data_IF_241858465229
#
_entry.id   IF_241858465229
#
_cell.length_a   1.000
_cell.length_b   1.000
_cell.length_c   1.000
_cell.angle_alpha   90.00
_cell.angle_beta   90.00
_cell.angle_gamma   90.00
#
_symmetry.space_group_name_H-M   'P 1'
#
loop_
_entity.id
_entity.type
_entity.pdbx_description
1 polymer ?
#
# COMPACT_ATOMS: atom_id res chain seq x y z
N UNK A 1 43.75 6.75 -25.57
CA UNK A 1 42.58 6.02 -25.58
C UNK A 1 42.54 5.13 -24.37
N UNK A 2 43.82 4.28 -24.10
CA UNK A 2 43.39 3.18 -22.95
C UNK A 2 43.41 4.25 -21.52
N UNK A 3 44.32 5.32 -21.38
CA UNK A 3 43.90 5.95 -20.14
C UNK A 3 42.46 6.95 -19.60
N UNK A 4 42.07 7.20 -20.91
CA UNK A 4 40.57 7.73 -21.21
C UNK A 4 39.52 6.68 -20.26
N UNK A 5 39.80 5.30 -21.11
CA UNK A 5 38.57 4.23 -20.73
C UNK A 5 39.12 3.54 -19.58
N UNK A 6 40.18 3.86 -19.09
CA UNK A 6 40.28 3.24 -17.59
C UNK A 6 39.53 4.71 -16.55
N UNK A 7 40.11 5.82 -16.93
CA UNK A 7 38.95 7.38 -16.50
C UNK A 7 37.41 6.62 -16.14
N UNK A 8 36.80 6.90 -17.40
CA UNK A 8 35.72 5.89 -17.86
C UNK A 8 34.89 4.98 -16.79
N UNK A 9 35.77 3.99 -16.84
CA UNK A 9 35.48 2.88 -15.85
C UNK A 9 35.27 2.99 -14.70
N UNK A 10 36.52 3.78 -14.10
CA UNK A 10 36.40 4.00 -12.70
C UNK A 10 35.31 5.23 -12.28
N UNK A 11 34.74 6.24 -12.92
CA UNK A 11 33.84 7.10 -12.80
C UNK A 11 32.61 6.14 -12.75
N UNK A 12 32.32 5.01 -13.73
CA UNK A 12 31.32 4.42 -13.84
C UNK A 12 31.00 3.47 -12.54
N UNK A 13 32.15 3.29 -12.09
CA UNK A 13 32.14 2.46 -10.62
C UNK A 13 31.63 2.72 -9.54
N UNK A 14 32.68 4.41 -8.99
CA UNK A 14 32.16 5.57 -8.68
C UNK A 14 30.83 5.88 -8.71
N UNK A 15 29.91 5.97 -10.21
CA UNK A 15 28.60 6.31 -10.34
C UNK A 15 27.81 5.39 -9.21
N UNK A 16 28.19 3.93 -9.78
CA UNK A 16 27.24 2.86 -9.15
C UNK A 16 27.20 2.84 -7.82
N UNK A 17 28.35 3.18 -7.18
CA UNK A 17 28.85 2.97 -5.86
C UNK A 17 27.80 4.52 -5.07
N UNK A 18 28.08 5.70 -5.07
CA UNK A 18 27.33 6.42 -4.89
C UNK A 18 25.84 6.51 -4.98
N UNK A 19 24.95 5.77 -5.99
CA UNK A 19 23.62 5.80 -6.12
C UNK A 19 23.47 4.17 -5.42
N UNK A 20 24.25 3.35 -5.10
CA UNK A 20 23.96 2.43 -3.90
C UNK A 20 24.10 2.44 -2.73
N UNK A 21 24.93 3.79 -2.11
CA UNK A 21 25.12 4.11 -0.94
C UNK A 21 23.66 5.29 -0.74
N UNK A 22 23.10 5.50 -1.61
CA UNK A 22 22.24 7.00 -1.71
C UNK A 22 20.74 6.76 -0.90
N UNK A 23 20.60 7.14 0.42
CA UNK A 23 19.14 7.01 0.70
C UNK A 23 18.31 7.39 -0.44
N UNK A 24 18.60 8.88 -1.01
CA UNK A 24 17.81 9.15 -1.69
C UNK A 24 16.76 8.31 -2.85
N UNK A 25 17.77 7.49 -3.44
CA UNK A 25 17.89 5.96 -4.61
C UNK A 25 16.09 5.51 -4.07
N UNK A 26 15.96 5.64 -3.02
CA UNK A 26 14.31 4.79 -2.40
C UNK A 26 13.35 6.03 -2.56
N UNK A 27 11.97 5.39 -3.04
CA UNK A 27 10.68 6.31 -3.05
C UNK A 27 10.09 5.83 -1.60
N UNK A 28 9.50 6.94 -1.03
CA UNK A 28 9.16 6.85 0.44
C UNK A 28 7.68 7.54 0.56
N UNK A 29 6.54 6.61 0.21
CA UNK A 29 5.65 7.79 0.80
C UNK A 29 4.33 7.00 1.87
N UNK A 30 4.62 7.78 2.84
CA UNK A 30 3.91 8.17 4.11
C UNK A 30 2.55 7.90 4.03
N UNK A 31 1.79 6.54 4.52
CA UNK A 31 0.47 6.86 4.72
C UNK A 31 -0.41 6.71 5.93
N UNK A 32 0.96 6.00 7.11
CA UNK A 32 0.46 6.61 8.73
C UNK A 32 2.09 7.12 9.12
N UNK A 33 2.31 7.82 9.92
CA UNK A 33 1.51 8.98 10.39
C UNK A 33 0.81 9.73 9.60
N UNK A 34 -0.50 10.31 9.17
CA UNK A 34 -1.70 10.98 8.64
C UNK A 34 -0.67 12.26 7.90
N UNK A 35 -0.83 12.28 6.88
CA UNK A 35 -0.59 13.82 5.96
C UNK A 35 -1.98 14.51 5.97
N UNK A 36 -1.92 15.92 5.87
CA UNK A 36 -2.96 16.83 6.21
C UNK A 36 -3.99 16.61 4.45
N UNK A 37 -3.70 15.85 3.44
CA UNK A 37 -4.58 15.52 2.48
C UNK A 37 -5.48 13.81 2.83
N UNK A 38 -5.30 13.65 3.74
CA UNK A 38 -5.69 11.97 4.02
C UNK A 38 -6.44 12.31 5.12
N UNK A 39 -7.79 11.18 4.51
CA UNK A 39 -9.04 11.00 5.53
C UNK A 39 -8.33 9.68 6.38
N UNK A 40 -8.98 9.34 7.51
CA UNK A 40 -8.83 8.32 7.78
C UNK A 40 -10.18 7.87 8.33
N UNK A 41 -10.76 6.53 8.21
CA UNK A 41 -11.63 6.12 8.78
C UNK A 41 -12.31 4.81 8.93
N UNK A 42 -12.64 4.65 10.39
CA UNK A 42 -13.07 3.21 10.82
C UNK A 42 -14.34 2.68 10.14
N UNK A 43 -14.51 1.49 9.51
CA UNK A 43 -15.86 1.36 9.26
C UNK A 43 -16.14 -0.12 9.99
N UNK A 44 -17.68 -0.67 9.98
CA UNK A 44 -18.12 -1.95 9.81
C UNK A 44 -19.46 -2.36 9.47
N UNK A 45 -19.67 -3.60 9.48
CA UNK A 45 -20.94 -3.91 8.84
C UNK A 45 -22.41 -3.11 9.47
N UNK A 46 -22.49 -2.51 10.24
CA UNK A 46 -23.83 -1.98 10.72
C UNK A 46 -24.78 -1.23 9.56
N UNK A 47 -23.83 -0.89 8.67
CA UNK A 47 -24.32 0.61 7.52
C UNK A 47 -25.27 -0.79 6.85
N UNK A 48 -25.06 -1.91 6.48
CA UNK A 48 -25.25 -3.08 5.90
C UNK A 48 -26.27 -4.15 6.78
N UNK A 49 -26.49 -4.06 7.94
CA UNK A 49 -27.50 -4.55 8.65
C UNK A 49 -27.07 -5.22 9.95
N UNK A 50 -25.40 -5.13 9.90
CA UNK A 50 -24.46 -5.87 10.55
C UNK A 50 -24.47 -5.39 11.87
N UNK A 51 -23.70 -6.00 13.15
CA UNK A 51 -24.06 -5.55 14.80
C UNK A 51 -21.98 -5.41 14.70
N UNK A 52 -21.14 -5.94 13.76
CA UNK A 52 -19.82 -5.98 14.32
C UNK A 52 -19.73 -4.53 14.82
N UNK A 53 -18.21 -3.89 15.40
CA UNK A 53 -17.77 -2.92 16.33
C UNK A 53 -16.55 -2.69 15.46
N UNK A 54 -16.05 -1.43 15.10
CA UNK A 54 -14.88 -0.95 14.30
C UNK A 54 -14.48 0.08 15.99
N UNK A 55 -13.52 0.35 16.27
CA UNK A 55 -13.45 1.55 17.21
C UNK A 55 -11.50 1.93 16.61
N UNK A 56 -11.92 3.08 16.82
CA UNK A 56 -10.20 3.70 16.05
C UNK A 56 -10.17 4.96 17.44
N UNK A 57 -8.45 5.18 17.54
CA UNK A 57 -8.35 6.17 18.44
C UNK A 57 -6.70 5.84 18.28
N UNK A 58 -6.18 7.22 19.25
CA UNK A 58 -4.57 7.76 18.65
C UNK A 58 -4.38 7.50 20.33
N UNK A 59 -3.07 7.14 20.33
CA UNK A 59 -2.56 6.93 21.57
C UNK A 59 -1.27 8.25 21.42
N UNK A 60 -1.24 9.50 22.58
CA UNK A 60 -0.54 10.57 22.47
C UNK A 60 0.96 10.19 23.02
N UNK A 61 1.05 8.98 23.32
CA UNK A 61 2.16 8.76 24.15
C UNK A 61 3.07 8.34 23.43
N UNK A 62 2.93 7.63 22.31
CA UNK A 62 3.92 7.20 20.81
C UNK A 62 3.20 7.45 19.60
N UNK A 63 2.17 8.49 19.84
CA UNK A 63 1.65 8.51 18.33
C UNK A 63 1.32 7.50 17.44
N UNK A 64 0.51 6.68 17.68
CA UNK A 64 0.16 5.34 17.24
C UNK A 64 -0.77 5.54 17.56
N UNK A 65 -1.54 4.72 16.33
CA UNK A 65 -3.19 4.36 16.04
C UNK A 65 -3.32 3.33 16.75
N UNK A 66 -4.62 3.08 17.38
CA UNK A 66 -5.26 2.02 17.88
C UNK A 66 -6.47 1.54 17.04
N UNK A 67 -6.73 0.40 16.25
CA UNK A 67 -8.02 0.23 15.64
C UNK A 67 -8.11 -0.95 16.76
N UNK A 68 -9.88 -1.48 16.89
CA UNK A 68 -10.07 -2.62 16.82
C UNK A 68 -11.77 -2.62 16.29
N UNK A 69 -11.26 -4.15 16.62
CA UNK A 69 -13.18 -4.62 15.52
C UNK A 69 -13.11 -5.97 16.48
N UNK A 70 -14.46 -5.96 16.81
CA UNK A 70 -15.43 -6.92 17.31
C UNK A 70 -16.53 -7.76 16.60
N UNK A 71 -16.06 -8.78 15.61
CA UNK A 71 -16.84 -9.63 14.74
C UNK A 71 -18.60 -9.85 15.47
N UNK A 72 -19.44 -9.82 14.97
CA UNK A 72 -20.78 -9.82 15.97
C UNK A 72 -20.98 -11.53 15.31
N UNK A 73 -22.17 -11.88 16.17
CA UNK A 73 -22.21 -13.75 16.09
C UNK A 73 -23.23 -14.16 15.27
N UNK A 74 -24.06 -13.39 14.56
CA UNK A 74 -24.69 -13.71 13.71
C UNK A 74 -24.69 -14.25 12.78
N UNK A 75 -25.45 -14.62 11.57
CA UNK A 75 -25.77 -15.22 10.64
C UNK A 75 -25.27 -14.24 9.24
N UNK A 76 -25.68 -13.17 9.49
CA UNK A 76 -25.23 -11.76 8.14
C UNK A 76 -23.78 -11.79 8.10
N UNK A 77 -22.97 -11.36 6.99
CA UNK A 77 -21.57 -11.03 6.77
C UNK A 77 -21.00 -10.37 7.90
N UNK A 78 -19.86 -10.48 8.66
CA UNK A 78 -19.38 -10.26 9.35
C UNK A 78 -18.10 -8.96 9.09
N UNK A 79 -17.21 -7.74 9.48
CA UNK A 79 -16.26 -7.27 8.76
C UNK A 79 -16.42 -5.96 9.80
N UNK A 80 -15.71 -5.78 9.49
CA UNK A 80 -14.38 -4.07 10.30
C UNK A 80 -13.49 -3.88 9.73
N UNK A 81 -13.67 -2.98 9.24
CA UNK A 81 -11.81 -2.19 8.57
C UNK A 81 -11.83 -0.58 8.67
N UNK A 82 -10.24 -0.38 8.39
CA UNK A 82 -9.74 0.97 8.76
C UNK A 82 -9.24 1.42 7.23
N UNK A 83 -9.67 2.38 6.59
CA UNK A 83 -9.45 2.58 5.45
C UNK A 83 -8.88 4.31 5.48
N UNK A 84 -7.81 4.71 4.77
CA UNK A 84 -7.28 5.34 4.10
C UNK A 84 -7.32 6.12 3.01
N UNK A 85 -7.89 7.02 2.70
CA UNK A 85 -8.25 7.87 1.48
C UNK A 85 -7.02 8.83 0.95
N UNK A 86 -6.59 9.05 -0.08
CA UNK A 86 -5.49 9.70 -0.25
C UNK A 86 -6.00 10.72 -1.00
N UNK A 87 -6.92 10.96 -1.14
CA UNK A 87 -7.89 12.42 -2.18
C UNK A 87 -9.07 12.19 -1.56
N UNK A 88 -9.68 12.58 -0.93
CA UNK A 88 -11.29 12.28 -0.69
C UNK A 88 -11.28 13.91 -0.96
N UNK A 89 -11.61 14.74 -1.47
CA UNK A 89 -12.20 15.89 -2.10
C UNK A 89 -11.89 16.26 -3.41
N UNK A 90 -11.29 15.35 -4.33
CA UNK A 90 -10.48 15.18 -5.45
C UNK A 90 -10.56 13.84 -6.17
N UNK A 91 -11.49 13.85 -7.44
CA UNK A 91 -11.38 12.51 -8.06
C UNK A 91 -10.25 12.48 -8.87
N UNK A 92 -9.81 13.20 -8.96
CA UNK A 92 -8.17 13.03 -10.28
C UNK A 92 -7.07 13.51 -9.44
N UNK A 93 -6.78 13.53 -8.15
CA UNK A 93 -5.05 13.51 -7.40
C UNK A 93 -4.87 12.30 -6.87
N UNK A 94 -5.16 11.01 -7.15
CA UNK A 94 -4.37 9.89 -6.77
C UNK A 94 -3.46 9.80 -6.85
N UNK A 95 -2.53 8.91 -5.97
CA UNK A 95 -1.00 8.90 -5.43
C UNK A 95 -0.47 7.76 -6.76
N UNK A 96 0.94 8.50 -7.14
CA UNK A 96 1.42 7.91 -8.00
C UNK A 96 2.25 6.54 -7.75
N UNK A 97 1.77 5.57 -7.55
CA UNK A 97 2.69 4.27 -7.16
C UNK A 97 3.51 3.68 -8.16
N UNK A 98 3.57 3.96 -9.03
CA UNK A 98 3.69 3.10 -10.32
C UNK A 98 5.59 2.45 -9.64
N UNK A 99 6.08 3.45 -9.17
CA UNK A 99 7.13 3.20 -8.57
C UNK A 99 7.24 2.50 -7.12
N UNK A 100 6.47 2.33 -6.76
CA UNK A 100 6.35 1.44 -5.49
C UNK A 100 6.78 -0.24 -5.52
N UNK A 101 7.15 -0.54 -4.94
CA UNK A 101 7.28 -2.24 -4.72
C UNK A 101 7.19 -3.16 -3.73
N UNK A 102 6.77 -2.28 -2.44
CA UNK A 102 6.27 -3.18 -1.33
C UNK A 102 5.13 -1.89 -0.47
N UNK A 103 4.25 -2.46 0.45
CA UNK A 103 3.98 -1.77 1.52
C UNK A 103 4.79 -2.31 2.62
N UNK A 104 4.92 -1.65 3.91
CA UNK A 104 5.74 -1.52 5.31
C UNK A 104 4.89 -1.33 6.00
N UNK A 105 4.18 -2.32 7.01
CA UNK A 105 3.91 -1.67 8.21
C UNK A 105 4.69 -1.92 9.54
N UNK A 106 4.61 -1.20 9.95
CA UNK A 106 5.14 -1.08 11.60
C UNK A 106 3.89 -1.34 13.07
N UNK A 107 3.24 -2.63 12.62
CA UNK A 107 1.97 -2.82 13.93
C UNK A 107 2.40 -4.08 14.95
N UNK A 108 1.64 -3.82 15.76
CA UNK A 108 1.35 -4.72 17.02
C UNK A 108 0.08 -5.47 17.28
N UNK A 109 0.02 -6.32 16.68
CA UNK A 109 -1.34 -7.53 16.50
C UNK A 109 -1.29 -8.54 17.07
N UNK A 110 -2.82 -8.27 17.39
CA UNK A 110 -3.13 -9.16 19.10
C UNK A 110 -5.05 -9.96 18.52
N UNK A 111 -5.20 -11.26 18.81
CA UNK A 111 -6.45 -11.79 18.85
C UNK A 111 -6.55 -11.73 17.37
N UNK A 112 -5.98 -11.94 16.61
CA UNK A 112 -6.05 -12.50 15.26
C UNK A 112 -4.41 -13.01 14.63
N UNK A 113 -5.23 -14.52 13.41
CA UNK A 113 -4.20 -14.78 12.88
C UNK A 113 -3.83 -14.64 11.23
N UNK A 114 -4.81 -13.70 10.79
CA UNK A 114 -4.89 -13.23 9.88
C UNK A 114 -5.64 -11.66 9.54
N UNK A 115 -5.06 -10.67 9.18
CA UNK A 115 -6.26 -9.79 8.17
C UNK A 115 -5.82 -9.80 6.89
N UNK A 116 -6.44 -9.00 6.14
CA UNK A 116 -6.65 -8.47 4.61
C UNK A 116 -6.13 -6.72 4.64
N UNK A 117 -5.07 -6.83 3.68
CA UNK A 117 -4.44 -5.27 3.41
C UNK A 117 -5.28 -5.35 1.55
N UNK A 118 -6.08 -4.18 1.50
CA UNK A 118 -6.12 -4.02 0.22
C UNK A 118 -6.04 -2.33 -0.68
N UNK A 119 -5.28 -2.65 -1.14
CA UNK A 119 -5.05 -1.60 -1.89
C UNK A 119 -6.17 -1.26 -3.46
N UNK A 120 -6.91 0.19 -3.42
CA UNK A 120 -7.93 0.54 -4.56
C UNK A 120 -7.64 1.36 -5.48
N UNK A 121 -6.95 1.03 -6.62
CA UNK A 121 -6.70 1.57 -7.64
C UNK A 121 -7.55 2.07 -8.83
N UNK A 122 -7.64 3.46 -9.39
CA UNK A 122 -8.67 4.26 -10.16
C UNK A 122 -7.91 3.51 -11.72
N UNK A 123 -8.88 2.72 -12.10
CA UNK A 123 -8.56 1.87 -13.87
C UNK A 123 -9.50 3.09 -14.04
N UNK A 124 -9.42 3.58 -15.23
CA UNK A 124 -9.41 4.20 -16.04
C UNK A 124 -10.67 3.89 -17.00
N UNK A 125 -10.60 2.93 -17.72
CA UNK A 125 -12.04 1.74 -18.42
C UNK A 125 -13.13 1.46 -17.80
N UNK A 126 -12.68 1.26 -16.19
CA UNK A 126 -13.50 1.09 -15.56
C UNK A 126 -14.14 1.53 -14.47
N UNK A 127 -13.36 2.24 -13.47
CA UNK A 127 -13.88 2.98 -12.63
C UNK A 127 -14.53 4.13 -12.67
N UNK A 128 -15.75 4.07 -12.15
CA UNK A 128 -16.81 5.24 -11.99
C UNK A 128 -16.57 6.36 -10.44
N UNK A 129 -15.96 7.20 -10.74
CA UNK A 129 -15.45 7.88 -9.40
C UNK A 129 -16.39 8.37 -7.97
N UNK A 130 -17.35 8.35 -8.92
CA UNK A 130 -19.40 8.28 -8.02
C UNK A 130 -19.37 6.83 -7.10
N UNK A 131 -18.77 6.05 -7.70
CA UNK A 131 -19.18 4.40 -7.27
C UNK A 131 -18.09 3.85 -6.23
N UNK A 132 -17.61 4.12 -5.16
CA UNK A 132 -16.75 3.55 -4.50
C UNK A 132 -16.45 2.16 -4.80
N UNK A 133 -17.38 1.16 -4.93
CA UNK A 133 -17.45 -0.46 -5.24
C UNK A 133 -16.63 -0.26 -6.81
N UNK A 134 -16.55 0.28 -7.64
CA UNK A 134 -16.06 -0.05 -8.93
C UNK A 134 -14.52 0.49 -9.44
N UNK A 135 -13.64 0.96 -7.75
CA UNK A 135 -12.39 0.83 -7.75
C UNK A 135 -11.63 -0.88 -7.90
N UNK A 136 -10.88 -0.77 -8.51
CA UNK A 136 -10.27 -1.94 -8.62
C UNK A 136 -9.47 -2.42 -7.59
N UNK A 137 -10.09 -3.31 -6.55
CA UNK A 137 -8.90 -3.89 -5.32
C UNK A 137 -7.96 -4.35 -5.75
N UNK A 138 -7.34 -4.23 -5.35
CA UNK A 138 -5.64 -5.22 -4.77
C UNK A 138 -5.25 -5.88 -3.59
N UNK A 139 -6.06 -7.09 -3.56
CA UNK A 139 -6.12 -7.60 -1.97
C UNK A 139 -4.75 -8.44 -1.39
N UNK A 140 -4.46 -8.53 -0.32
CA UNK A 140 -3.63 -9.47 0.09
C UNK A 140 -4.24 -9.94 1.56
N UNK A 141 -3.73 -11.41 1.59
CA UNK A 141 -4.38 -11.91 3.15
C UNK A 141 -2.89 -11.75 3.83
N UNK A 142 -2.83 -11.51 4.87
CA UNK A 142 -1.86 -11.45 6.19
C UNK A 142 -1.74 -12.45 6.70
N UNK A 143 -0.85 -12.97 7.06
CA UNK A 143 -1.11 -14.52 8.29
C UNK A 143 -0.09 -14.28 8.97
N UNK A 144 -0.23 -13.52 10.24
CA UNK A 144 0.21 -13.63 11.58
C UNK A 144 0.52 -14.51 12.50
N UNK A 145 2.10 -14.94 12.27
CA UNK A 145 2.74 -16.25 13.08
C UNK A 145 2.51 -15.80 14.65
N UNK A 146 2.66 -14.53 15.24
CA UNK A 146 3.08 -14.29 16.15
C UNK A 146 2.29 -12.78 16.69
N UNK A 147 1.46 -13.11 17.78
CA UNK A 147 1.14 -11.68 18.20
C UNK A 147 2.42 -10.78 18.85
N UNK A 148 1.93 -9.87 18.80
CA UNK A 148 2.86 -8.29 19.01
C UNK A 148 3.29 -7.69 17.88
N UNK A 149 4.23 -6.56 18.34
CA UNK A 149 4.68 -5.55 17.66
C UNK A 149 5.66 -6.42 16.17
N UNK A 150 5.20 -6.46 15.18
CA UNK A 150 6.08 -6.65 13.92
C UNK A 150 6.22 -5.88 12.65
N UNK A 151 7.59 -5.88 12.03
CA UNK A 151 7.62 -5.44 10.99
C UNK A 151 6.93 -5.99 9.44
N UNK A 152 5.76 -5.75 8.92
CA UNK A 152 5.21 -6.61 7.88
C UNK A 152 5.39 -5.97 6.44
N UNK A 153 6.23 -6.62 5.81
CA UNK A 153 6.18 -6.63 4.34
C UNK A 153 5.52 -6.91 3.44
N UNK A 154 4.74 -6.43 2.32
CA UNK A 154 4.06 -6.72 1.66
C UNK A 154 4.61 -6.24 0.46
N UNK A 155 5.01 -7.67 -0.67
CA UNK A 155 5.02 -7.00 -1.71
C UNK A 155 3.77 -6.57 -2.98
N UNK A 156 4.15 -5.43 -3.60
CA UNK A 156 3.07 -5.23 -4.41
C UNK A 156 2.76 -6.42 -5.57
N UNK A 157 3.94 -7.20 -6.17
CA UNK A 157 3.54 -7.98 -6.55
C UNK A 157 2.57 -9.19 -6.12
N UNK A 158 2.67 -9.38 -4.94
CA UNK A 158 1.67 -10.07 -4.25
C UNK A 158 0.40 -10.08 -4.23
N UNK A 159 0.30 -8.51 -4.28
CA UNK A 159 -1.23 -8.16 -3.92
C UNK A 159 -1.88 -8.78 -5.97
N UNK A 160 -3.27 -9.01 -5.61
CA UNK A 160 -4.15 -9.33 -6.54
C UNK A 160 -5.80 -9.05 -6.66
N UNK A 161 -6.14 -8.94 -7.95
CA UNK A 161 -7.35 -8.78 -8.46
C UNK A 161 -8.04 -9.80 -7.55
N UNK A 162 -9.45 -9.61 -7.35
CA UNK A 162 -10.19 -11.02 -6.71
C UNK A 162 -10.97 -11.04 -7.63
N UNK A 163 -11.63 -12.30 -8.04
CA UNK A 163 -12.30 -12.81 -9.20
C UNK A 163 -13.98 -12.33 -8.86
N UNK A 164 -14.42 -12.05 -7.97
CA UNK A 164 -15.52 -11.24 -7.73
C UNK A 164 -16.01 -10.32 -7.83
N UNK A 165 -14.69 -8.87 -8.63
CA UNK A 165 -15.05 -8.17 -8.66
C UNK A 165 -14.62 -7.56 -10.15
N UNK A 166 -13.93 -8.84 -10.74
CA UNK A 166 -14.25 -9.38 -12.50
C UNK A 166 -15.56 -9.55 -12.82
N UNK A 167 -16.03 -10.20 -12.15
CA UNK A 167 -17.37 -10.41 -12.01
C UNK A 167 -18.85 -9.56 -11.86
N UNK A 168 -18.46 -8.89 -10.76
CA UNK A 168 -18.92 -7.40 -10.86
C UNK A 168 -19.07 -6.73 -11.27
N UNK A 169 -18.38 -6.35 -11.85
CA UNK A 169 -18.02 -5.25 -12.94
C UNK A 169 -17.97 -5.48 -14.43
N UNK A 170 -18.35 -6.80 -15.08
CA UNK A 170 -18.13 -7.75 -16.23
C UNK A 170 -17.50 -7.26 -17.11
N UNK A 171 -15.96 -7.18 -16.11
CA UNK A 171 -14.23 -6.87 -17.06
C UNK A 171 -13.88 -8.16 -16.85
N UNK A 172 -13.07 -8.00 -18.39
CA UNK A 172 -12.16 -9.47 -18.86
C UNK A 172 -11.32 -9.41 -17.56
N UNK A 173 -10.80 -10.97 -17.40
CA UNK A 173 -9.59 -11.23 -16.51
C UNK A 173 -8.06 -11.26 -16.90
N UNK A 174 -8.45 -11.00 -18.27
CA UNK A 174 -6.97 -10.62 -18.79
C UNK A 174 -6.73 -9.45 -18.81
N UNK A 175 -7.68 -8.65 -18.68
CA UNK A 175 -6.92 -7.03 -18.05
C UNK A 175 -6.76 -6.93 -16.72
N UNK A 176 -5.16 -7.57 -16.56
CA UNK A 176 -4.08 -7.89 -15.45
C UNK A 176 -3.21 -6.40 -14.73
N UNK A 177 -3.58 -5.34 -15.72
CA UNK A 177 -3.28 -4.12 -15.15
C UNK A 177 -3.47 -3.30 -13.66
N UNK A 178 -3.00 -3.59 -12.24
CA UNK A 178 -2.71 -3.21 -11.51
C UNK A 178 -3.38 -1.72 -11.14
N UNK A 179 -2.93 -0.59 -12.26
CA UNK A 179 -3.05 0.42 -12.21
C UNK A 179 -2.80 1.74 -11.02
N UNK A 180 -1.76 1.38 -10.17
CA UNK A 180 -0.42 2.14 -9.35
C UNK A 180 -0.36 3.21 -9.27
N UNK A 181 -0.45 3.97 -10.76
CA UNK A 181 -0.57 5.51 -11.35
C UNK A 181 -2.10 6.32 -10.59
N UNK A 182 -2.90 5.28 -10.13
CA UNK A 182 -4.38 5.63 -9.62
C UNK A 182 -4.12 5.13 -7.87
N UNK A 183 -3.28 5.11 -7.51
CA UNK A 183 -3.78 4.40 -5.97
C UNK A 183 -4.75 5.28 -5.25
N UNK A 184 -5.78 5.01 -5.15
CA UNK A 184 -6.95 5.90 -4.00
C UNK A 184 -7.21 5.99 -2.82
N UNK A 185 -7.07 4.51 -2.20
CA UNK A 185 -7.11 3.73 -0.87
C UNK A 185 -6.42 3.13 -0.71
N UNK A 186 -5.81 3.04 1.14
CA UNK A 186 -5.74 1.61 1.41
C UNK A 186 -6.25 1.07 2.65
N UNK A 187 -6.48 0.19 2.87
CA UNK A 187 -7.42 -0.45 3.63
C UNK A 187 -6.81 -1.70 3.86
N UNK A 188 -7.03 -1.77 5.42
CA UNK A 188 -6.75 -3.04 6.62
C UNK A 188 -8.26 -3.47 6.93
N UNK A 189 -8.68 -4.61 6.92
CA UNK A 189 -9.97 -5.04 7.51
C UNK A 189 -9.85 -6.69 7.71
N UNK A 190 -10.66 -6.93 8.76
CA UNK A 190 -10.80 -8.30 9.26
C UNK A 190 -10.22 -9.41 7.92
N UNK A 191 -9.91 -10.48 8.54
CA UNK A 191 -9.33 -11.75 7.76
C UNK A 191 -10.53 -12.45 7.34
N UNK A 192 -10.70 -13.44 6.36
CA UNK A 192 -11.60 -14.32 5.60
C UNK A 192 -12.16 -15.30 6.54
N UNK A 193 -11.25 -15.84 7.20
CA UNK A 193 -11.06 -16.75 8.11
C UNK A 193 -11.53 -16.20 9.65
N UNK A 194 -11.55 -14.98 9.94
CA UNK A 194 -11.97 -14.40 11.36
C UNK A 194 -12.97 -14.70 12.12
N UNK A 195 -13.05 -15.80 13.33
CA UNK A 195 -14.32 -16.31 13.90
C UNK A 195 -15.21 -15.41 14.25
N UNK A 196 -16.14 -15.30 14.29
CA UNK A 196 -17.24 -14.31 14.70
C UNK A 196 -17.28 -14.69 16.37
N UNK A 197 -17.86 -13.43 16.66
CA UNK A 197 -17.60 -13.35 18.15
C UNK A 197 -16.11 -12.99 18.65
N UNK A 198 -15.17 -12.88 18.02
CA UNK A 198 -13.95 -12.44 18.43
C UNK A 198 -13.43 -11.29 18.25
N UNK A 199 -12.56 -10.84 19.11
CA UNK A 199 -12.22 -9.04 18.65
C UNK A 199 -10.46 -9.16 18.55
N UNK A 200 -9.99 -8.95 17.49
CA UNK A 200 -8.87 -8.38 17.31
C UNK A 200 -7.95 -6.89 17.59
N UNK A 201 -7.19 -6.72 17.62
CA UNK A 201 -6.92 -5.52 17.57
C UNK A 201 -5.22 -4.80 17.14
N UNK A 202 -4.88 -3.63 16.45
CA UNK A 202 -4.28 -3.09 15.59
C UNK A 202 -3.74 -2.39 16.12
N UNK A 203 -2.46 -1.99 16.45
CA UNK A 203 -2.01 -1.15 17.40
C UNK A 203 -0.95 -0.47 15.84
N UNK A 204 -0.79 0.77 15.40
CA UNK A 204 -0.14 1.28 13.89
C UNK A 204 0.47 2.38 14.33
N UNK A 205 2.12 1.93 13.72
CA UNK A 205 3.25 2.66 14.44
C UNK A 205 3.21 3.34 13.11
N UNK A 206 3.77 2.70 11.97
CA UNK A 206 3.36 3.64 10.50
C UNK A 206 3.18 2.82 9.63
N UNK A 207 2.63 3.57 8.72
CA UNK A 207 2.72 2.32 7.27
C UNK A 207 3.13 3.46 6.30
N UNK A 208 4.39 2.77 5.25
CA UNK A 208 5.17 3.29 4.45
C UNK A 208 4.78 2.24 2.89
N UNK A 209 4.56 3.31 1.89
CA UNK A 209 4.83 2.67 0.77
C UNK A 209 6.13 3.22 0.19
N UNK A 210 7.05 2.32 -0.28
CA UNK A 210 8.28 2.14 -0.84
C UNK A 210 8.54 1.63 -2.13
N UNK A 211 9.42 2.38 -2.63
CA UNK A 211 10.21 1.78 -3.84
C UNK A 211 11.28 2.17 -4.34
N UNK A 212 11.27 2.43 -5.93
CA UNK A 212 12.65 3.60 -6.42
C UNK A 212 12.26 4.60 -6.78
N UNK A 213 13.31 5.48 -6.57
CA UNK A 213 13.34 6.97 -7.01
C UNK A 213 13.07 7.26 -8.07
N UNK A 214 12.18 7.62 -8.73
CA UNK A 214 12.09 7.76 -10.31
C UNK A 214 13.61 9.43 -10.69
N UNK A 215 13.68 10.20 -10.27
CA UNK A 215 14.48 11.36 -9.92
C UNK A 215 16.13 10.59 -9.68
N UNK A 216 16.19 9.85 -8.75
CA UNK A 216 18.07 9.20 -8.48
C UNK A 216 18.12 8.71 -9.41
N UNK A 217 16.67 7.74 -10.16
CA UNK A 217 16.99 6.91 -11.39
C UNK A 217 17.58 7.18 -13.00
N UNK A 218 16.65 8.26 -12.87
CA UNK A 218 16.74 9.23 -14.17
C UNK A 218 18.53 10.17 -13.64
N UNK A 219 18.91 10.83 -13.03
CA UNK A 219 20.29 11.11 -12.70
C UNK A 219 21.50 10.42 -12.64
N UNK A 220 21.13 8.94 -12.27
CA UNK A 220 22.29 7.68 -12.51
C UNK A 220 22.19 7.99 -14.05
N UNK A 221 21.27 7.35 -14.65
CA UNK A 221 20.82 7.03 -16.33
C UNK A 221 21.55 8.11 -16.96
N UNK A 222 21.10 9.79 -16.74
CA UNK A 222 21.83 10.71 -17.18
C UNK A 222 23.72 10.77 -16.93
N UNK A 223 23.91 10.24 -16.15
CA UNK A 223 24.98 10.03 -15.96
C UNK A 223 26.26 8.95 -16.80
N UNK A 224 25.45 7.88 -16.73
CA UNK A 224 25.63 7.09 -17.75
C UNK A 224 25.67 7.43 -19.05
N UNK A 225 24.96 8.35 -19.62
CA UNK A 225 24.79 8.82 -21.18
C UNK A 225 25.87 10.05 -21.46
N UNK A 226 26.01 11.04 -20.60
CA UNK A 226 27.48 11.61 -20.21
C UNK A 226 28.68 10.84 -20.22
N UNK A 227 28.86 9.61 -19.85
CA UNK A 227 30.39 8.81 -19.82
C UNK A 227 29.76 8.46 -21.47
N UNK A 228 29.43 8.51 -21.78
CA UNK A 228 28.77 6.94 -23.27
C UNK A 228 29.44 8.32 -24.26
N UNK A 229 28.74 9.40 -23.91
CA UNK A 229 28.98 10.38 -25.06
C UNK A 229 30.56 11.29 -25.24
N UNK A 230 31.15 11.00 -23.84
CA UNK A 230 32.27 11.04 -23.91
C UNK A 230 33.63 10.01 -24.34
N UNK A 231 33.22 8.77 -24.31
CA UNK A 231 33.39 7.93 -24.88
C UNK A 231 33.78 7.52 -26.43
N UNK A 232 32.77 7.77 -27.02
CA UNK A 232 32.73 8.22 -28.35
C UNK A 232 34.00 9.29 -29.16
#
# INVERSE_FOLDING_TARGET
>A
MKRLNRILFVLSVIGIAVYGLAPERYFKDMVFPLQESMILTAYDDRDDGGMSRANLSTTDADSSLLFSCTLHTGESPAWCGLLWSFAPDSLLHYRNWMLVDSLVFDVDVQGTTEFLIKLWTFDPDVTDPENKFSFRPLIKEVTVEKEGRQRIVVPISQLYVPDYWYESQKVDRSLELKHLEGAARLEISSGWNMKRGKSFSLKIYSIEAKGVSSFALGLLLFFFLAIATIAV
#
